data_IF_950028801771
#
_entry.id   IF_950028801771
#
_cell.length_a   1.000
_cell.length_b   1.000
_cell.length_c   1.000
_cell.angle_alpha   90.00
_cell.angle_beta   90.00
_cell.angle_gamma   90.00
#
_symmetry.space_group_name_H-M   'P 1'
#
loop_
_entity.id
_entity.type
_entity.pdbx_description
1 polymer ?
#
# COMPACT_ATOMS: atom_id res chain seq x y z
N UNK A 1 11.11 12.23 17.08
CA UNK A 1 10.69 13.03 18.19
C UNK A 1 9.36 13.08 18.47
N UNK A 2 9.41 12.87 19.96
CA UNK A 2 7.49 12.67 20.16
C UNK A 2 6.57 14.57 20.21
N UNK A 3 5.63 13.95 19.78
CA UNK A 3 4.62 15.20 19.54
C UNK A 3 4.70 16.26 20.52
N UNK A 4 4.90 15.52 21.88
CA UNK A 4 5.28 16.84 23.21
C UNK A 4 6.47 17.53 23.28
N UNK A 5 7.17 16.89 22.83
CA UNK A 5 8.76 18.03 22.83
C UNK A 5 8.53 18.64 21.50
N UNK A 6 7.93 18.39 20.47
CA UNK A 6 7.89 19.67 19.36
C UNK A 6 6.87 20.82 20.16
N UNK A 7 5.70 20.78 20.41
CA UNK A 7 5.01 21.65 21.08
C UNK A 7 5.67 22.49 22.46
N UNK A 8 6.64 22.16 23.15
CA UNK A 8 7.33 22.56 23.83
C UNK A 8 8.22 23.38 23.51
N UNK A 9 9.40 23.26 22.60
CA UNK A 9 9.78 23.92 21.47
C UNK A 9 9.65 25.19 20.94
N UNK A 10 7.74 25.21 20.69
CA UNK A 10 7.30 26.20 20.01
C UNK A 10 7.11 27.06 21.13
N UNK A 11 6.20 26.75 22.02
CA UNK A 11 5.95 27.56 23.35
C UNK A 11 7.31 28.43 23.85
N UNK A 12 8.08 27.57 24.09
CA UNK A 12 9.61 28.59 24.35
C UNK A 12 9.94 29.55 23.30
N UNK A 13 9.53 29.44 21.83
CA UNK A 13 10.33 30.12 20.21
C UNK A 13 9.39 31.41 20.67
N UNK A 14 7.76 31.28 20.95
CA UNK A 14 7.07 32.22 21.60
C UNK A 14 7.42 33.32 22.50
N UNK A 15 7.58 32.54 23.50
CA UNK A 15 7.90 33.01 24.99
C UNK A 15 8.95 34.15 24.68
N UNK A 16 9.86 33.59 24.05
CA UNK A 16 11.31 34.51 23.83
C UNK A 16 11.27 35.66 22.76
N UNK A 17 10.51 35.28 21.74
CA UNK A 17 10.21 36.54 21.47
C UNK A 17 8.97 37.61 21.77
N UNK A 18 8.21 37.59 22.73
CA UNK A 18 7.58 38.36 23.31
C UNK A 18 8.22 39.22 24.21
N UNK A 19 9.21 38.26 24.90
CA UNK A 19 10.28 38.78 25.75
C UNK A 19 11.26 39.92 25.18
N UNK A 20 11.71 39.63 24.48
CA UNK A 20 12.36 40.55 23.12
C UNK A 20 11.53 41.28 22.88
N UNK A 21 9.94 41.73 22.39
CA UNK A 21 9.25 42.35 22.10
C UNK A 21 8.88 43.70 22.88
N UNK A 22 8.34 43.22 23.89
CA UNK A 22 8.30 43.63 25.29
C UNK A 22 9.47 44.28 25.88
N UNK A 23 11.01 43.71 25.87
CA UNK A 23 11.85 44.62 26.05
C UNK A 23 12.39 45.95 25.24
N UNK A 24 12.12 45.70 24.00
CA UNK A 24 12.54 46.60 23.15
C UNK A 24 11.67 47.28 23.00
N UNK A 25 10.38 47.45 23.28
CA UNK A 25 8.94 48.46 23.42
C UNK A 25 9.53 49.65 24.68
N UNK A 26 9.94 48.53 26.00
CA UNK A 26 10.13 49.37 27.25
C UNK A 26 11.16 50.14 27.27
N UNK A 27 12.69 50.34 26.50
CA UNK A 27 13.86 50.52 26.53
C UNK A 27 13.50 51.33 25.19
N UNK A 28 12.66 51.75 23.97
CA UNK A 28 12.32 52.58 23.65
C UNK A 28 11.72 53.77 24.52
N UNK A 29 10.56 53.12 25.22
CA UNK A 29 9.94 54.09 26.35
C UNK A 29 10.90 55.20 27.22
N UNK A 30 12.11 54.61 27.58
CA UNK A 30 12.69 54.79 29.02
C UNK A 30 13.88 55.90 28.05
N UNK A 31 14.08 55.04 26.80
CA UNK A 31 15.19 56.48 26.10
C UNK A 31 14.58 57.96 25.51
N UNK A 32 13.21 57.47 25.50
CA UNK A 32 12.41 58.75 25.16
C UNK A 32 12.44 60.22 26.46
N UNK A 33 12.87 59.55 27.55
CA UNK A 33 13.10 60.42 29.51
C UNK A 33 14.59 61.31 29.25
N UNK A 34 15.41 60.72 27.90
CA UNK A 34 16.60 61.49 27.75
C UNK A 34 17.39 60.75 29.36
N UNK A 35 17.56 59.97 29.36
CA UNK A 35 18.43 58.79 30.80
C UNK A 35 19.02 57.66 30.11
N UNK A 36 19.20 57.60 28.56
CA UNK A 36 19.62 55.95 28.59
C UNK A 36 20.33 55.74 27.16
N UNK A 37 20.98 57.07 26.69
CA UNK A 37 21.22 57.31 25.52
C UNK A 37 22.48 55.84 24.95
N UNK A 38 23.75 55.74 25.57
CA UNK A 38 24.01 54.75 24.84
C UNK A 38 23.94 53.34 25.58
N UNK A 39 23.37 53.02 26.68
CA UNK A 39 22.93 51.96 27.24
C UNK A 39 21.91 51.36 25.72
N UNK A 40 20.70 52.34 25.52
CA UNK A 40 20.33 52.03 24.66
C UNK A 40 20.75 50.93 23.26
N UNK A 41 21.62 51.94 22.79
CA UNK A 41 21.92 51.42 21.33
C UNK A 41 22.58 50.07 21.78
N UNK A 42 23.61 49.41 22.64
CA UNK A 42 24.24 48.78 23.30
C UNK A 42 23.02 47.23 23.40
N UNK A 43 22.07 47.37 24.01
CA UNK A 43 20.78 46.59 23.95
C UNK A 43 19.66 46.06 22.78
N UNK A 44 19.99 47.15 22.02
CA UNK A 44 19.60 47.05 20.59
C UNK A 44 20.54 46.24 19.81
N UNK A 45 22.02 46.50 20.27
CA UNK A 45 23.05 45.50 19.26
C UNK A 45 22.81 44.09 19.45
N UNK A 46 22.60 44.30 20.84
CA UNK A 46 22.70 42.61 21.68
C UNK A 46 21.54 41.98 21.24
N UNK A 47 20.04 42.65 21.38
CA UNK A 47 18.78 41.77 20.97
C UNK A 47 19.02 41.64 19.45
N UNK A 48 19.27 42.22 18.42
CA UNK A 48 19.29 42.05 16.80
C UNK A 48 20.60 41.15 17.09
N UNK A 49 21.19 40.82 17.61
CA UNK A 49 22.62 40.14 17.13
C UNK A 49 22.24 38.53 17.97
N UNK A 50 21.67 38.44 19.07
CA UNK A 50 20.65 37.67 19.68
C UNK A 50 19.79 36.82 18.59
N UNK A 51 18.83 37.37 18.09
CA UNK A 51 17.98 37.02 17.30
C UNK A 51 18.35 36.44 15.76
N UNK A 52 19.59 37.41 15.68
CA UNK A 52 20.12 36.74 14.28
C UNK A 52 20.87 35.76 14.48
N UNK A 53 21.53 35.26 15.23
CA UNK A 53 21.82 33.44 15.92
C UNK A 53 20.87 32.46 16.31
N UNK A 54 19.61 33.26 16.95
CA UNK A 54 18.71 32.28 16.93
C UNK A 54 17.85 32.12 15.76
N UNK A 55 18.00 33.02 14.48
CA UNK A 55 17.64 32.52 12.92
C UNK A 55 18.64 31.38 12.89
N UNK A 56 19.65 31.87 12.73
CA UNK A 56 20.57 31.58 12.23
C UNK A 56 20.79 29.44 12.66
N UNK A 57 20.89 29.52 13.89
CA UNK A 57 20.36 28.28 14.88
C UNK A 57 19.23 27.57 14.19
N UNK A 58 17.62 28.52 13.80
CA UNK A 58 17.17 27.90 13.17
C UNK A 58 16.94 27.16 11.86
N UNK A 59 17.29 27.66 11.14
CA UNK A 59 17.85 27.82 9.99
C UNK A 59 17.52 26.88 9.06
N UNK A 60 18.54 25.85 9.83
CA UNK A 60 19.08 24.48 9.04
C UNK A 60 17.68 23.49 9.04
N UNK A 61 16.86 23.53 10.52
CA UNK A 61 15.17 23.34 10.84
C UNK A 61 14.57 23.80 10.25
N UNK A 62 14.79 25.27 9.65
CA UNK A 62 13.42 25.69 8.86
C UNK A 62 13.60 25.10 7.39
N UNK A 63 14.42 24.87 6.73
CA UNK A 63 15.11 24.16 5.79
C UNK A 63 14.76 22.85 5.77
N UNK A 64 14.82 22.08 6.69
CA UNK A 64 14.32 20.79 6.72
C UNK A 64 12.51 20.55 6.81
N UNK A 65 11.94 21.07 7.89
CA UNK A 65 10.81 21.05 7.49
C UNK A 65 10.36 21.87 6.45
N UNK A 66 10.85 22.75 5.92
CA UNK A 66 10.11 23.14 3.85
C UNK A 66 10.58 22.17 2.91
N UNK A 67 11.89 21.57 3.29
CA UNK A 67 11.99 20.94 2.04
C UNK A 67 11.03 19.30 2.39
N UNK A 68 10.58 19.37 3.60
CA UNK A 68 9.79 18.21 3.85
C UNK A 68 8.31 18.15 3.47
N UNK A 69 7.60 19.22 3.56
CA UNK A 69 6.78 20.04 3.20
C UNK A 69 6.31 20.38 1.55
N UNK A 70 7.26 20.62 1.19
CA UNK A 70 7.68 20.93 -0.59
C UNK A 70 7.89 19.38 -1.37
N UNK A 71 8.71 18.08 -0.77
CA UNK A 71 8.93 16.95 -0.98
C UNK A 71 7.21 16.38 -0.48
N UNK A 72 6.70 16.25 0.49
CA UNK A 72 5.61 15.69 0.89
C UNK A 72 4.36 16.38 0.12
N UNK A 73 4.01 17.25 -0.46
CA UNK A 73 3.28 18.10 -1.24
C UNK A 73 3.33 17.51 -3.12
N UNK A 74 4.84 17.58 -3.22
CA UNK A 74 4.88 16.85 -4.40
C UNK A 74 4.06 15.53 -4.73
N UNK A 75 5.05 14.48 -3.81
CA UNK A 75 4.57 13.45 -3.67
C UNK A 75 2.68 13.04 -3.57
N UNK A 76 2.04 14.09 -2.78
CA UNK A 76 1.13 13.98 -2.62
C UNK A 76 -0.02 14.18 -3.85
N UNK A 77 0.39 15.72 -4.17
CA UNK A 77 0.47 15.84 -6.27
C UNK A 77 0.12 15.07 -6.82
N UNK A 78 1.41 14.23 -7.01
CA UNK A 78 1.54 13.24 -7.78
C UNK A 78 0.69 12.09 -7.73
N UNK A 79 0.58 11.34 -6.67
CA UNK A 79 0.16 10.20 -6.27
C UNK A 79 -1.40 10.62 -6.35
N UNK A 80 -2.30 11.93 -6.41
CA UNK A 80 -3.65 12.05 -6.53
C UNK A 80 -3.86 11.99 -8.04
N UNK A 81 -2.74 12.41 -8.65
CA UNK A 81 -2.63 13.18 -10.00
C UNK A 81 -2.46 11.86 -11.15
N UNK A 82 -2.47 10.63 -10.73
CA UNK A 82 -2.24 9.09 -11.12
C UNK A 82 -3.16 8.35 -10.49
N UNK A 83 -4.00 8.51 -9.30
CA UNK A 83 -5.12 8.05 -8.71
C UNK A 83 -4.80 7.09 -7.63
N UNK A 84 -4.06 7.53 -6.79
CA UNK A 84 -3.86 6.94 -5.58
C UNK A 84 -4.69 7.88 -4.70
N UNK A 85 -5.54 7.12 -3.95
CA UNK A 85 -6.71 7.78 -3.30
C UNK A 85 -6.38 7.15 -1.41
N UNK A 86 -5.73 6.37 -1.39
CA UNK A 86 -5.11 6.20 -0.42
C UNK A 86 -4.10 5.57 -0.36
N UNK A 87 -3.60 5.64 1.53
CA UNK A 87 -2.39 4.72 1.15
C UNK A 87 -2.28 4.03 3.13
N UNK A 88 -2.38 2.30 2.77
CA UNK A 88 -2.04 1.79 4.31
C UNK A 88 -1.02 1.83 4.62
N UNK A 89 -0.72 2.12 5.89
CA UNK A 89 0.92 1.20 6.48
C UNK A 89 0.59 -0.13 6.89
N UNK A 90 0.85 -1.07 6.61
CA UNK A 90 0.59 -2.55 6.42
C UNK A 90 1.68 -2.97 7.78
N UNK A 91 2.71 -2.00 8.28
CA UNK A 91 3.38 -1.99 9.50
C UNK A 91 2.13 -1.96 10.81
N UNK A 92 1.03 -1.41 10.43
CA UNK A 92 0.16 -0.86 11.67
C UNK A 92 -0.98 -1.48 11.81
N UNK A 93 -0.84 -2.43 12.67
CA UNK A 93 -2.57 -3.35 12.80
C UNK A 93 -3.71 -2.69 12.52
N UNK A 94 -3.83 -1.00 12.95
CA UNK A 94 -5.05 -0.37 12.90
C UNK A 94 -5.24 0.18 11.59
N UNK A 95 -4.32 -0.27 10.80
CA UNK A 95 -3.93 0.30 9.33
C UNK A 95 -4.72 -0.61 8.51
N UNK A 96 -4.11 -2.07 8.99
CA UNK A 96 -4.62 -3.33 8.40
C UNK A 96 -5.81 -3.64 8.57
N UNK A 97 -6.22 -3.37 9.86
CA UNK A 97 -7.64 -3.46 9.83
C UNK A 97 -8.94 -2.53 9.10
N UNK A 98 -8.40 -1.20 8.97
CA UNK A 98 -8.76 -0.28 8.00
C UNK A 98 -8.72 -0.54 6.86
N UNK A 99 -7.18 -1.13 6.25
CA UNK A 99 -7.53 -1.59 4.79
C UNK A 99 -8.41 -2.67 4.58
N UNK A 100 -8.78 -3.60 5.29
CA UNK A 100 -9.36 -4.96 5.19
C UNK A 100 -10.78 -4.78 5.37
N UNK A 101 -11.53 -3.70 5.77
CA UNK A 101 -12.55 -3.38 6.26
C UNK A 101 -12.97 -2.58 4.71
N UNK A 102 -12.21 -1.89 4.54
CA UNK A 102 -12.54 -1.23 3.05
C UNK A 102 -12.15 -1.91 2.23
N UNK A 103 -11.62 -2.83 1.77
CA UNK A 103 -11.73 -3.85 0.66
C UNK A 103 -12.95 -4.65 0.95
N UNK A 104 -13.18 -5.04 2.09
CA UNK A 104 -14.56 -5.81 1.96
C UNK A 104 -15.89 -5.36 1.35
N UNK A 105 -15.46 -3.73 2.09
CA UNK A 105 -16.57 -2.98 1.42
C UNK A 105 -16.89 -3.00 0.05
N UNK A 106 -15.93 -2.81 -0.98
CA UNK A 106 -15.67 -2.28 -2.12
C UNK A 106 -15.94 -3.97 -2.76
N UNK A 107 -15.89 -4.80 -2.09
CA UNK A 107 -16.03 -6.45 -2.74
C UNK A 107 -17.39 -6.47 -2.38
N UNK A 108 -18.08 -5.58 -1.17
CA UNK A 108 -19.58 -5.99 -1.21
C UNK A 108 -20.15 -5.23 -2.47
N UNK A 109 -19.92 -4.14 -3.00
CA UNK A 109 -20.29 -3.35 -3.83
C UNK A 109 -19.73 -3.93 -5.61
N UNK A 110 -19.21 -5.09 -5.44
CA UNK A 110 -18.57 -5.29 -6.57
C UNK A 110 -19.13 -5.90 -8.34
N UNK A 111 -19.31 -5.46 -8.86
CA UNK A 111 -20.10 -5.86 -10.30
C UNK A 111 -18.82 -7.60 -10.89
N UNK A 112 -17.43 -7.03 -10.74
CA UNK A 112 -16.31 -7.76 -11.18
C UNK A 112 -15.24 -7.64 -10.47
N UNK A 113 -14.27 -9.06 -10.00
CA UNK A 113 -13.60 -8.61 -9.35
C UNK A 113 -12.28 -9.69 -9.74
N UNK A 114 -11.05 -9.27 -9.64
CA UNK A 114 -9.96 -9.48 -10.24
C UNK A 114 -8.99 -9.95 -9.06
N UNK A 115 -7.86 -10.89 -8.91
CA UNK A 115 -6.88 -10.92 -8.35
C UNK A 115 -5.63 -11.34 -8.94
N UNK A 116 -4.36 -10.74 -8.80
CA UNK A 116 -3.42 -11.36 -8.78
C UNK A 116 -2.38 -11.37 -7.81
N UNK A 117 -1.79 -12.92 -7.37
CA UNK A 117 -1.03 -12.85 -6.09
C UNK A 117 -0.37 -14.19 -6.20
N UNK A 118 0.41 -14.19 -5.38
CA UNK A 118 1.24 -15.01 -5.14
C UNK A 118 0.94 -16.39 -4.64
N UNK A 119 -0.02 -16.32 -3.68
CA UNK A 119 -1.06 -17.47 -3.11
C UNK A 119 -2.49 -17.59 -3.33
N UNK A 120 -2.73 -16.19 -3.30
CA UNK A 120 -4.44 -15.96 -3.00
C UNK A 120 -4.81 -16.32 -1.25
N UNK A 121 -4.11 -16.57 -0.51
CA UNK A 121 -4.57 -17.23 0.58
C UNK A 121 -5.25 -16.12 1.45
N UNK A 122 -5.27 -14.91 1.44
CA UNK A 122 -5.97 -13.61 2.21
C UNK A 122 -7.39 -13.63 1.47
N UNK A 123 -7.27 -14.05 0.17
CA UNK A 123 -8.83 -13.93 -0.58
C UNK A 123 -9.51 -15.44 -0.72
N UNK A 124 -9.08 -16.24 -0.55
CA UNK A 124 -9.18 -18.02 -0.68
C UNK A 124 -9.36 -18.79 0.28
N UNK A 125 -8.61 -18.16 1.27
CA UNK A 125 -8.72 -18.95 2.30
C UNK A 125 -10.05 -18.92 3.28
N UNK A 126 -10.64 -19.73 3.21
CA UNK A 126 -11.71 -20.13 4.07
C UNK A 126 -11.42 -20.40 5.49
N UNK A 127 -10.28 -20.86 6.37
CA UNK A 127 -10.30 -20.69 7.40
C UNK A 127 -10.16 -18.90 7.67
N UNK A 128 -9.29 -18.62 7.15
CA UNK A 128 -8.68 -17.15 7.54
C UNK A 128 -9.66 -15.85 7.77
N UNK A 129 -10.95 -16.43 6.99
CA UNK A 129 -12.04 -15.52 7.27
C UNK A 129 -11.60 -13.74 6.97
N UNK A 130 -10.58 -13.34 6.37
CA UNK A 130 -10.22 -11.85 5.99
C UNK A 130 -11.09 -11.36 5.46
N UNK A 131 -11.45 -12.01 3.77
CA UNK A 131 -11.90 -11.24 2.98
C UNK A 131 -13.32 -12.20 2.04
N UNK A 132 -12.82 -13.96 2.70
CA UNK A 132 -13.59 -14.85 1.52
C UNK A 132 -15.18 -14.38 2.11
N UNK A 133 -15.64 -14.20 3.19
CA UNK A 133 -17.50 -14.16 3.61
C UNK A 133 -17.70 -13.01 2.81
N UNK A 134 -16.92 -11.75 2.50
CA UNK A 134 -17.58 -11.07 1.63
C UNK A 134 -17.68 -11.59 0.06
N UNK A 135 -16.29 -11.90 -0.56
CA UNK A 135 -16.29 -13.03 -1.81
C UNK A 135 -17.15 -13.82 -1.94
N UNK A 136 -17.41 -15.01 -1.01
CA UNK A 136 -18.49 -16.13 -1.49
C UNK A 136 -19.77 -15.40 -1.39
N UNK A 137 -20.27 -14.75 -0.81
CA UNK A 137 -21.32 -13.63 -1.03
C UNK A 137 -21.55 -13.21 -2.45
N UNK A 138 -20.85 -12.38 -2.91
CA UNK A 138 -20.31 -12.01 -4.42
C UNK A 138 -20.99 -13.30 -5.75
N UNK A 139 -19.83 -14.73 -5.13
CA UNK A 139 -20.08 -15.82 -6.10
C UNK A 139 -21.30 -16.51 -6.15
N UNK A 140 -22.01 -16.19 -4.79
CA UNK A 140 -23.27 -16.85 -4.69
C UNK A 140 -24.19 -15.85 -5.67
N UNK A 141 -24.17 -15.12 -5.51
CA UNK A 141 -24.84 -13.90 -6.79
C UNK A 141 -24.33 -14.07 -7.95
N UNK A 142 -23.43 -14.74 -8.31
CA UNK A 142 -23.07 -14.95 -9.98
C UNK A 142 -21.80 -13.93 -10.10
N UNK A 143 -21.70 -12.82 -9.50
CA UNK A 143 -20.56 -12.16 -10.03
C UNK A 143 -18.84 -12.94 -10.20
N UNK A 144 -18.23 -12.56 -11.30
CA UNK A 144 -17.02 -12.76 -11.81
C UNK A 144 -16.15 -12.45 -11.17
N UNK A 145 -15.38 -13.96 -10.63
CA UNK A 145 -14.27 -13.64 -9.79
C UNK A 145 -13.24 -14.39 -10.62
N UNK A 146 -12.01 -13.35 -11.03
CA UNK A 146 -10.81 -14.18 -11.84
C UNK A 146 -9.75 -13.87 -11.17
N UNK A 147 -9.03 -15.07 -10.60
CA UNK A 147 -7.61 -15.10 -10.16
C UNK A 147 -6.51 -15.86 -10.53
N UNK A 148 -5.89 -14.78 -10.77
CA UNK A 148 -4.22 -15.25 -11.16
C UNK A 148 -3.02 -15.34 -10.27
N UNK A 149 -2.33 -16.26 -10.41
CA UNK A 149 -1.68 -16.88 -9.34
C UNK A 149 0.04 -17.38 -9.93
N UNK A 150 0.69 -17.69 -8.72
CA UNK A 150 1.97 -18.11 -9.09
C UNK A 150 1.95 -18.95 -9.46
N UNK A 151 2.47 -20.11 -10.63
CA UNK A 151 2.59 -21.54 -10.59
C UNK A 151 3.19 -22.27 -9.13
N UNK A 152 2.69 -23.18 -8.28
CA UNK A 152 3.27 -23.62 -7.63
C UNK A 152 5.05 -24.15 -7.51
N UNK A 153 5.00 -25.08 -8.92
CA UNK A 153 6.13 -25.20 -9.35
C UNK A 153 7.16 -24.49 -10.08
N UNK A 154 6.76 -23.61 -10.10
CA UNK A 154 7.91 -21.99 -11.24
C UNK A 154 8.99 -21.90 -10.38
N UNK A 155 9.94 -21.74 -11.12
CA UNK A 155 11.31 -21.56 -10.51
C UNK A 155 10.87 -19.90 -9.65
N UNK A 156 10.46 -18.97 -9.90
CA UNK A 156 10.25 -17.99 -9.47
C UNK A 156 9.73 -18.53 -7.62
N UNK A 157 8.46 -19.28 -7.84
CA UNK A 157 8.11 -19.91 -6.51
C UNK A 157 9.02 -20.99 -5.76
N UNK A 158 10.14 -21.51 -6.38
CA UNK A 158 10.69 -21.94 -5.27
C UNK A 158 12.12 -21.42 -5.19
N UNK A 159 12.55 -20.43 -5.97
CA UNK A 159 13.58 -19.55 -5.07
C UNK A 159 12.22 -18.56 -3.85
N UNK A 160 11.64 -18.09 -3.70
CA UNK A 160 11.09 -17.46 -2.39
C UNK A 160 10.55 -18.28 -1.31
N UNK A 161 10.34 -19.61 -1.74
CA UNK A 161 10.15 -21.03 -0.55
C UNK A 161 11.47 -21.09 0.17
N UNK A 162 12.53 -20.97 -0.85
CA UNK A 162 13.93 -21.19 -0.14
C UNK A 162 14.15 -19.78 1.25
N UNK A 163 13.98 -18.46 0.47
CA UNK A 163 14.15 -17.51 0.98
C UNK A 163 12.86 -17.60 2.49
N UNK A 164 11.93 -17.95 2.64
CA UNK A 164 11.41 -18.14 3.35
C UNK A 164 11.67 -19.64 4.14
N UNK A 165 12.58 -20.12 4.48
CA UNK A 165 12.76 -21.39 4.57
C UNK A 165 11.60 -22.36 4.79
N UNK A 166 10.63 -22.67 3.89
CA UNK A 166 9.43 -22.79 3.76
C UNK A 166 10.26 -24.49 2.81
N UNK A 167 10.57 -25.66 3.14
CA UNK A 167 10.04 -26.43 1.70
C UNK A 167 9.00 -27.19 1.24
N UNK A 168 8.01 -26.68 1.53
CA UNK A 168 7.00 -26.54 1.08
C UNK A 168 6.92 -25.93 -0.17
N UNK A 169 6.57 -26.60 -1.28
CA UNK A 169 6.42 -26.13 -2.87
C UNK A 169 4.81 -25.02 -2.47
N UNK A 170 3.59 -25.91 -2.19
CA UNK A 170 2.60 -25.33 -2.10
C UNK A 170 2.44 -23.90 -1.56
N UNK A 171 3.87 -23.81 -0.49
CA UNK A 171 3.75 -23.16 0.89
C UNK A 171 2.52 -23.69 1.74
N UNK A 172 2.88 -23.42 3.09
CA UNK A 172 1.88 -23.79 4.07
C UNK A 172 0.50 -23.05 3.84
N UNK A 173 -0.01 -22.23 2.98
CA UNK A 173 -1.40 -21.16 2.71
C UNK A 173 -1.71 -21.48 1.69
N UNK A 174 -1.29 -22.09 0.72
CA UNK A 174 -2.09 -22.80 -0.73
C UNK A 174 -2.67 -24.30 -0.58
N UNK A 175 -4.09 -24.25 -0.64
CA UNK A 175 -4.71 -25.60 -0.52
C UNK A 175 -5.11 -25.84 -1.96
N UNK A 176 -4.26 -27.11 -3.00
CA UNK A 176 -4.98 -27.07 -4.10
C UNK A 176 -6.28 -27.75 -3.80
N UNK A 177 -6.52 -29.11 -2.92
CA UNK A 177 -7.80 -29.43 -2.80
C UNK A 177 -8.86 -28.39 -2.55
N UNK A 178 -8.60 -27.55 -2.15
CA UNK A 178 -9.32 -26.26 -1.71
C UNK A 178 -9.73 -25.55 -2.98
N UNK A 179 -8.94 -25.17 -3.72
CA UNK A 179 -9.22 -24.17 -4.87
C UNK A 179 -9.73 -25.16 -5.70
N UNK A 180 -9.58 -26.63 -5.99
CA UNK A 180 -10.53 -27.54 -6.75
C UNK A 180 -12.27 -27.41 -6.26
N UNK A 181 -12.09 -27.36 -4.70
CA UNK A 181 -13.83 -26.82 -4.33
C UNK A 181 -14.22 -25.56 -4.70
N UNK A 182 -13.62 -24.94 -4.57
CA UNK A 182 -14.21 -23.53 -5.18
C UNK A 182 -14.51 -23.50 -6.22
N UNK A 183 -13.41 -23.56 -7.44
CA UNK A 183 -13.49 -23.70 -8.96
C UNK A 183 -14.79 -24.77 -9.15
N UNK A 184 -14.77 -25.82 -8.38
CA UNK A 184 -16.18 -27.21 -8.92
C UNK A 184 -17.40 -26.49 -8.54
N UNK A 185 -17.44 -25.35 -7.20
CA UNK A 185 -18.24 -24.93 -6.37
C UNK A 185 -18.90 -23.76 -7.15
N UNK A 186 -18.24 -22.47 -7.94
CA UNK A 186 -18.30 -21.12 -7.81
C UNK A 186 -18.43 -21.38 -9.77
N UNK A 187 -18.85 -21.68 -10.63
CA UNK A 187 -19.33 -21.35 -11.89
C UNK A 187 -18.42 -19.85 -12.92
N UNK A 188 -18.72 -19.22 -11.41
CA UNK A 188 -17.95 -17.33 -11.84
C UNK A 188 -16.56 -17.01 -11.37
N UNK A 189 -16.00 -18.65 -11.09
CA UNK A 189 -14.92 -18.20 -10.48
C UNK A 189 -13.72 -18.62 -11.77
N UNK A 190 -12.73 -17.75 -12.13
CA UNK A 190 -12.05 -18.48 -12.76
C UNK A 190 -10.84 -18.55 -12.28
N UNK A 191 -9.92 -19.49 -12.49
CA UNK A 191 -8.36 -19.66 -11.28
C UNK A 191 -7.44 -19.90 -12.87
N UNK A 192 -6.35 -19.20 -13.07
CA UNK A 192 -4.97 -19.60 -13.58
C UNK A 192 -3.86 -19.52 -12.90
N UNK A 193 -2.80 -20.19 -13.27
CA UNK A 193 -1.22 -19.85 -13.13
C UNK A 193 -0.55 -19.20 -13.94
N UNK A 194 0.35 -18.46 -13.60
CA UNK A 194 1.88 -17.94 -14.16
C UNK A 194 3.01 -18.76 -13.48
N UNK A 195 4.06 -18.00 -14.55
CA UNK A 195 5.28 -19.18 -13.94
C UNK A 195 5.81 -17.91 -13.49
N UNK A 196 5.79 -16.36 -14.02
CA UNK A 196 6.61 -15.13 -13.49
C UNK A 196 5.82 -14.04 -13.42
N UNK A 197 6.06 -12.96 -13.26
CA UNK A 197 5.79 -11.43 -12.41
C UNK A 197 4.58 -11.22 -11.53
N UNK A 198 5.05 -12.13 -11.05
CA UNK A 198 4.40 -11.90 -9.12
C UNK A 198 5.35 -10.74 -8.42
N UNK A 199 5.55 -9.62 -8.66
CA UNK A 199 6.22 -8.89 -7.73
C UNK A 199 5.45 -8.05 -7.33
N UNK A 200 3.87 -8.00 -7.25
CA UNK A 200 3.09 -7.27 -6.28
C UNK A 200 1.23 -8.18 -6.22
N UNK A 201 0.61 -7.97 -5.03
CA UNK A 201 -0.47 -8.50 -5.10
C UNK A 201 -1.13 -7.40 -5.66
N UNK A 202 -1.69 -7.71 -6.39
CA UNK A 202 -3.48 -6.58 -6.76
C UNK A 202 -4.77 -7.61 -6.69
N UNK A 203 -5.41 -6.50 -6.18
CA UNK A 203 -6.55 -7.08 -5.80
C UNK A 203 -7.77 -5.75 -6.50
N UNK A 204 -8.53 -6.15 -7.27
CA UNK A 204 -9.59 -5.39 -8.29
C UNK A 204 -10.70 -5.67 -7.93
N UNK A 205 -11.36 -4.49 -7.56
CA UNK A 205 -13.15 -4.82 -7.32
C UNK A 205 -13.48 -3.24 -8.26
N UNK A 206 -13.60 -3.43 -9.50
CA UNK A 206 -14.41 -2.58 -10.77
C UNK A 206 -13.64 -1.83 -11.23
N UNK A 207 -13.53 -0.19 -10.65
CA UNK A 207 -12.69 0.31 -10.65
C UNK A 207 -11.97 0.88 -9.49
N UNK A 208 -11.89 0.45 -8.35
CA UNK A 208 -10.73 0.26 -7.19
C UNK A 208 -9.67 -1.03 -7.15
N UNK A 209 -8.35 -0.25 -6.79
CA UNK A 209 -7.40 -1.46 -7.21
C UNK A 209 -6.78 -1.10 -5.46
N UNK A 210 -6.11 -2.12 -5.09
CA UNK A 210 -5.33 -2.44 -4.01
C UNK A 210 -4.12 -3.31 -4.44
N UNK A 211 -3.05 -2.45 -4.29
CA UNK A 211 -1.97 -2.65 -4.40
C UNK A 211 -0.92 -3.30 -3.16
N UNK A 212 -0.20 -4.06 -3.13
CA UNK A 212 0.41 -4.25 -2.22
C UNK A 212 1.92 -4.94 -2.86
N UNK A 213 2.97 -4.39 -2.70
CA UNK A 213 4.17 -4.60 -3.48
C UNK A 213 5.04 -5.64 -2.61
N UNK A 214 5.37 -6.69 -3.42
CA UNK A 214 5.84 -7.61 -2.78
C UNK A 214 7.50 -7.61 -2.33
N UNK A 215 7.87 -7.17 -1.50
CA UNK A 215 9.28 -7.57 -1.15
C UNK A 215 10.04 -9.06 -1.25
N UNK A 216 11.25 -9.00 -1.52
CA UNK A 216 11.67 -10.26 -1.21
C UNK A 216 13.20 -9.88 -0.08
N UNK A 217 13.11 -9.17 1.30
CA UNK A 217 13.65 -8.90 1.97
C UNK A 217 13.71 -9.54 3.16
N UNK A 218 14.46 -9.85 3.76
CA UNK A 218 14.60 -10.97 4.63
C UNK A 218 15.04 -10.58 5.80
N UNK A 219 13.75 -10.46 6.85
CA UNK A 219 14.28 -10.33 8.38
C UNK A 219 13.85 -11.14 9.37
N UNK A 220 14.14 -11.39 10.31
CA UNK A 220 14.41 -12.40 11.34
C UNK A 220 13.97 -13.65 10.36
N UNK A 221 14.73 -14.35 9.71
CA UNK A 221 14.68 -15.36 8.92
C UNK A 221 13.04 -15.65 8.05
N UNK A 222 12.41 -14.54 8.01
CA UNK A 222 11.07 -14.53 7.41
C UNK A 222 11.50 -13.86 6.00
N UNK A 223 10.54 -13.45 5.24
CA UNK A 223 9.97 -12.39 4.23
C UNK A 223 9.31 -11.92 4.14
N UNK A 224 10.05 -10.77 4.54
CA UNK A 224 8.47 -9.34 5.09
C UNK A 224 8.13 -8.66 3.94
N UNK A 225 6.78 -9.12 3.99
CA UNK A 225 5.81 -8.84 2.66
C UNK A 225 4.93 -7.51 2.81
N UNK A 226 5.47 -7.62 4.41
CA UNK A 226 4.05 -5.89 5.29
C UNK A 226 4.68 -4.88 5.05
N UNK A 227 4.71 -4.04 3.89
CA UNK A 227 4.95 -2.63 4.05
C UNK A 227 4.01 -1.82 3.81
N UNK A 228 3.31 -1.63 2.45
CA UNK A 228 2.18 -0.76 2.27
C UNK A 228 1.22 -1.47 1.57
N UNK A 229 -0.10 -1.12 1.38
CA UNK A 229 -1.22 -0.74 0.59
C UNK A 229 -1.11 0.30 0.06
N UNK A 230 -1.64 0.64 -1.42
CA UNK A 230 -2.11 1.73 -2.36
C UNK A 230 -3.68 1.36 -2.36
N UNK A 231 -4.36 2.01 -2.17
CA UNK A 231 -5.66 2.10 -3.04
C UNK A 231 -5.73 3.45 -4.10
N UNK A 232 -6.08 2.58 -5.37
CA UNK A 232 -5.97 3.29 -6.63
C UNK A 232 -7.04 3.08 -7.53
N UNK A 233 -7.91 4.81 -7.35
CA UNK A 233 -9.21 4.88 -8.41
C UNK A 233 -9.08 5.00 -9.46
N UNK A 234 -9.86 4.67 -10.54
CA UNK A 234 -10.02 5.04 -11.98
C UNK A 234 -10.06 6.77 -11.90
N UNK A 235 -8.91 7.76 -12.82
CA UNK A 235 -8.86 8.94 -13.02
C UNK A 235 -8.59 9.04 -14.37
N UNK A 236 -8.92 10.67 -14.62
CA UNK A 236 -8.23 10.69 -15.98
C UNK A 236 -7.23 11.61 -15.66
N UNK A 237 -6.43 11.81 -16.48
CA UNK A 237 -5.09 12.40 -16.14
C UNK A 237 -4.59 12.96 -17.35
N UNK A 238 -4.02 14.01 -16.81
CA UNK A 238 -3.50 15.17 -18.17
C UNK A 238 -2.47 14.70 -19.06
N UNK A 239 -1.56 14.23 -17.92
CA UNK A 239 -0.25 13.55 -18.66
C UNK A 239 -0.25 11.84 -18.96
N UNK A 240 -0.44 11.39 -20.06
CA UNK A 240 -0.11 9.98 -19.46
C UNK A 240 -1.32 8.71 -19.11
N UNK A 241 -1.18 7.36 -19.07
CA UNK A 241 -1.89 6.67 -17.98
C UNK A 241 -1.93 7.04 -16.75
N UNK A 242 -3.13 6.68 -16.40
CA UNK A 242 -3.20 6.56 -14.86
C UNK A 242 -2.87 5.28 -14.33
N UNK A 243 -2.04 5.18 -12.99
CA UNK A 243 -1.85 4.07 -12.08
C UNK A 243 -2.70 2.72 -12.38
N UNK A 244 -4.12 3.39 -12.28
CA UNK A 244 -5.27 2.06 -12.90
C UNK A 244 -4.91 1.80 -13.78
N UNK A 245 -4.86 2.56 -14.83
CA UNK A 245 -4.86 2.28 -16.24
C UNK A 245 -3.55 0.85 -16.55
N UNK A 246 -2.04 1.62 -16.00
CA UNK A 246 -0.92 0.23 -15.81
C UNK A 246 -1.88 -1.08 -15.23
N UNK A 247 -2.14 -0.96 -13.89
CA UNK A 247 -1.99 -2.12 -13.24
C UNK A 247 -3.38 -2.64 -13.80
N UNK A 248 -4.40 -2.14 -14.48
CA UNK A 248 -5.30 -3.24 -15.40
C UNK A 248 -4.77 -3.77 -16.64
N UNK A 249 -3.91 -2.66 -17.54
CA UNK A 249 -2.97 -3.89 -18.15
C UNK A 249 -2.31 -4.90 -17.84
N UNK A 250 -1.42 -4.14 -16.65
CA UNK A 250 -0.92 -5.75 -16.57
C UNK A 250 -1.44 -6.73 -16.02
N UNK A 251 -2.31 -6.71 -15.49
CA UNK A 251 -3.82 -7.83 -14.72
C UNK A 251 -4.21 -8.42 -16.38
N UNK A 252 -4.78 -7.90 -17.44
CA UNK A 252 -5.21 -8.12 -18.57
C UNK A 252 -3.86 -9.50 -19.13
N UNK A 253 -3.13 -8.86 -19.09
CA UNK A 253 -1.69 -9.37 -19.77
C UNK A 253 -1.55 -10.46 -18.97
N UNK A 254 -1.67 -10.69 -17.65
CA UNK A 254 -1.19 -11.85 -16.81
C UNK A 254 -2.14 -12.72 -17.03
N UNK A 255 -3.57 -12.66 -17.16
CA UNK A 255 -4.64 -13.11 -17.63
C UNK A 255 -4.86 -14.11 -18.62
N UNK A 256 -4.19 -12.79 -19.59
CA UNK A 256 -4.25 -13.56 -21.17
C UNK A 256 -3.25 -14.87 -21.38
N UNK A 257 -1.76 -14.34 -20.92
CA UNK A 257 -0.72 -15.27 -20.20
C UNK A 257 -0.92 -16.66 -19.29
N UNK A 258 -1.68 -16.30 -18.76
CA UNK A 258 -2.30 -17.57 -17.45
C UNK A 258 -2.69 -18.68 -17.98
N UNK A 259 -1.83 -19.62 -17.29
CA UNK A 259 -2.92 -21.44 -17.99
C UNK A 259 -4.03 -21.39 -16.77
N UNK A 260 -4.86 -22.18 -17.58
CA UNK A 260 -6.30 -22.46 -16.91
C UNK A 260 -5.70 -23.55 -15.49
N UNK A 261 -6.88 -23.66 -14.73
CA UNK A 261 -6.38 -24.33 -13.66
C UNK A 261 -6.54 -25.90 -14.58
N UNK A 262 -7.26 -26.36 -15.31
CA UNK A 262 -7.82 -27.77 -16.09
C UNK A 262 -6.37 -27.87 -16.91
N UNK A 263 -6.23 -27.00 -17.01
CA UNK A 263 -4.66 -27.61 -18.24
C UNK A 263 -3.62 -27.42 -17.06
N UNK A 264 -3.38 -26.93 -16.31
CA UNK A 264 -2.32 -26.86 -15.18
C UNK A 264 -2.52 -28.09 -14.53
N UNK A 265 -3.45 -28.38 -13.97
CA UNK A 265 -3.43 -29.76 -13.47
C UNK A 265 -3.04 -31.19 -14.16
N UNK A 266 -3.54 -31.50 -15.69
CA UNK A 266 -3.06 -32.02 -16.56
C UNK A 266 -1.79 -32.03 -16.80
N UNK A 267 -1.27 -30.61 -17.00
CA UNK A 267 -0.01 -30.47 -17.03
C UNK A 267 1.26 -31.02 -15.80
N UNK A 268 0.59 -30.65 -14.83
CA UNK A 268 1.58 -30.84 -13.59
C UNK A 268 0.81 -32.56 -12.75
N UNK A 269 0.40 -33.09 -13.76
CA UNK A 269 -0.18 -34.37 -13.11
C UNK A 269 0.87 -35.24 -12.35
N UNK A 270 2.10 -35.75 -12.95
CA UNK A 270 3.14 -36.25 -12.03
C UNK A 270 3.95 -35.93 -10.36
N UNK A 271 2.91 -34.51 -10.61
CA UNK A 271 4.11 -33.61 -9.49
C UNK A 271 2.46 -33.18 -8.27
N UNK A 272 1.45 -33.99 -8.79
CA UNK A 272 0.17 -33.40 -8.28
C UNK A 272 0.33 -34.40 -6.47
N UNK A 273 0.04 -34.10 -5.19
CA UNK A 273 -0.49 -34.97 -4.32
C UNK A 273 -1.41 -35.69 -4.50
N UNK A 274 -1.26 -36.97 -3.83
CA UNK A 274 -2.62 -37.86 -4.28
C UNK A 274 -3.87 -37.68 -3.75
N UNK A 275 -4.96 -38.20 -3.81
CA UNK A 275 -5.86 -37.37 -3.43
C UNK A 275 -6.83 -36.25 -3.73
N UNK A 276 -6.16 -35.73 -4.69
CA UNK A 276 -7.03 -34.58 -4.82
C UNK A 276 -8.79 -34.52 -5.50
N UNK A 277 -9.26 -33.78 -5.22
CA UNK A 277 -10.58 -33.97 -5.75
C UNK A 277 -10.84 -33.97 -7.17
N UNK A 278 -11.49 -34.77 -7.96
CA UNK A 278 -11.58 -34.73 -9.57
C UNK A 278 -12.07 -33.11 -9.68
N UNK A 279 -11.50 -32.79 -10.56
CA UNK A 279 -11.92 -31.35 -11.43
C UNK A 279 -13.21 -31.24 -12.59
N UNK A 280 -14.20 -30.43 -12.17
CA UNK A 280 -15.18 -30.76 -13.05
C UNK A 280 -14.99 -30.03 -14.27
N UNK A 281 -15.02 -30.43 -15.60
CA UNK A 281 -14.61 -29.64 -16.87
C UNK A 281 -15.68 -29.04 -17.29
N UNK A 282 -15.34 -27.68 -17.47
CA UNK A 282 -16.51 -26.36 -17.69
C UNK A 282 -16.15 -26.45 -19.03
N UNK A 283 -17.29 -26.18 -19.76
CA UNK A 283 -17.50 -26.18 -21.85
C UNK A 283 -16.96 -24.63 -21.48
N UNK A 284 -15.98 -23.94 -22.11
CA UNK A 284 -15.56 -22.58 -21.91
C UNK A 284 -16.68 -22.36 -23.06
N UNK A 285 -17.62 -21.59 -23.09
CA UNK A 285 -18.51 -20.80 -23.95
C UNK A 285 -17.59 -19.57 -24.02
N UNK A 286 -16.23 -19.26 -25.03
CA UNK A 286 -15.67 -18.16 -25.26
C UNK A 286 -16.63 -17.62 -26.14
N UNK A 287 -17.19 -16.72 -25.15
CA UNK A 287 -17.81 -15.29 -25.53
C UNK A 287 -16.73 -14.35 -25.93
N UNK A 288 -16.17 -14.06 -27.57
CA UNK A 288 -15.20 -13.44 -28.10
C UNK A 288 -15.77 -12.04 -27.53
N UNK A 289 -15.36 -11.56 -26.56
CA UNK A 289 -15.21 -10.17 -26.34
C UNK A 289 -14.27 -9.55 -27.36
N UNK A 290 -15.26 -9.27 -28.69
CA UNK A 290 -14.08 -8.46 -29.36
C UNK A 290 -13.81 -7.05 -29.33
#
# INVERSE_FOLDING_TARGET
MSHSKRKGIEITFIVVELLLFVGAIASTFLSSKGYWGPFFGISIFLCVAFLGLKIAQAFPRFREIWVHETLAGKIATFALARGVVDYFDMLKTSEQDRRNAETRADIGRASSMLLCANSGASYLDQGVYRHWPAIQKRLNEGVEFRVVMLDPFSGEKGYRNQLNVSGDQFGSKMNLANLIDLYNRYPSLDIRFVQYGMHTTVFAADNVLYVDPYTVGVIDDRIENRSFTLKIENCQTADGPSLHRIYRSHLATLLRSGESLENWLERCEDKLPEGLPPIKSRQYHQKQTA
#
